data_IF_932340707252
#
_entry.id   IF_932340707252
#
_cell.length_a   1.000
_cell.length_b   1.000
_cell.length_c   1.000
_cell.angle_alpha   90.00
_cell.angle_beta   90.00
_cell.angle_gamma   90.00
#
_symmetry.space_group_name_H-M   'P 1'
#
loop_
_entity.id
_entity.type
_entity.pdbx_description
1 polymer ?
#
# COMPACT_ATOMS: atom_id res chain seq x y z
N UNK A 1 9.40 -36.67 25.46
CA UNK A 1 9.39 -35.11 26.12
C UNK A 1 10.07 -34.41 27.24
N UNK A 2 9.34 -35.16 28.58
CA UNK A 2 9.67 -34.52 29.96
C UNK A 2 11.29 -34.77 30.25
N UNK A 3 11.68 -36.14 29.81
CA UNK A 3 13.34 -36.56 29.70
C UNK A 3 14.20 -36.15 29.02
N UNK A 4 13.75 -35.21 27.91
CA UNK A 4 14.51 -34.48 27.19
C UNK A 4 15.15 -32.56 27.79
N UNK A 5 14.03 -32.85 28.43
CA UNK A 5 13.90 -31.33 29.57
C UNK A 5 14.87 -31.17 30.33
N UNK A 6 14.76 -32.62 30.85
CA UNK A 6 15.43 -32.68 32.48
C UNK A 6 17.03 -32.71 32.34
N UNK A 7 17.14 -33.44 31.10
CA UNK A 7 18.65 -33.74 30.67
C UNK A 7 19.31 -32.85 29.88
N UNK A 8 18.46 -31.72 29.38
CA UNK A 8 19.17 -30.49 28.85
C UNK A 8 19.18 -29.21 30.11
N UNK A 9 17.88 -29.11 31.00
CA UNK A 9 18.57 -28.53 32.30
C UNK A 9 19.24 -29.12 32.91
N UNK A 10 19.86 -30.75 33.17
CA UNK A 10 20.78 -31.04 34.32
C UNK A 10 22.33 -30.52 33.17
N UNK A 11 22.40 -30.41 31.82
CA UNK A 11 23.20 -29.62 31.10
C UNK A 11 24.04 -28.44 31.55
N UNK A 12 22.85 -27.49 31.31
CA UNK A 12 22.86 -26.30 32.14
C UNK A 12 22.94 -26.13 33.11
N UNK A 13 22.38 -26.90 34.50
CA UNK A 13 22.97 -26.26 36.15
C UNK A 13 24.51 -27.02 35.79
N UNK A 14 24.89 -27.86 35.27
CA UNK A 14 26.52 -28.53 35.38
C UNK A 14 27.20 -27.47 34.36
N UNK A 15 26.87 -26.37 34.06
CA UNK A 15 27.39 -24.91 33.27
C UNK A 15 28.61 -25.84 31.99
N UNK A 16 27.75 -26.90 31.21
CA UNK A 16 28.19 -27.34 30.08
C UNK A 16 27.85 -26.98 28.17
N UNK A 17 27.02 -25.87 28.87
CA UNK A 17 26.11 -25.15 28.07
C UNK A 17 26.00 -23.96 28.23
N UNK A 18 25.91 -22.98 27.42
CA UNK A 18 25.38 -21.55 27.42
C UNK A 18 23.70 -21.46 27.76
N UNK A 19 23.55 -20.41 28.04
CA UNK A 19 22.15 -20.29 28.36
C UNK A 19 21.65 -20.13 26.71
N UNK A 20 22.07 -19.11 26.38
CA UNK A 20 21.76 -19.02 24.58
C UNK A 20 21.62 -20.45 23.67
N UNK A 21 22.83 -21.18 24.32
CA UNK A 21 22.68 -22.79 23.82
C UNK A 21 21.86 -23.87 24.15
N UNK A 22 21.04 -23.37 25.17
CA UNK A 22 20.18 -24.06 26.21
C UNK A 22 18.90 -23.78 25.54
N UNK A 23 18.97 -22.28 25.45
CA UNK A 23 17.40 -21.92 24.72
C UNK A 23 17.38 -22.41 23.60
N UNK A 24 17.96 -22.40 22.48
CA UNK A 24 18.14 -22.81 20.96
C UNK A 24 17.95 -24.11 20.75
N UNK A 25 18.58 -25.10 21.31
CA UNK A 25 18.43 -26.54 21.92
C UNK A 25 16.69 -27.06 22.29
N UNK A 26 16.36 -26.14 23.32
CA UNK A 26 15.05 -26.14 23.76
C UNK A 26 14.29 -26.02 22.72
N UNK A 27 13.95 -25.09 21.61
CA UNK A 27 13.20 -24.42 20.90
C UNK A 27 13.20 -25.57 19.94
N UNK A 28 14.52 -26.09 19.35
CA UNK A 28 14.45 -27.14 18.15
C UNK A 28 14.34 -28.78 19.19
N UNK A 29 14.09 -29.12 19.97
CA UNK A 29 13.78 -30.11 20.60
C UNK A 29 11.88 -30.14 21.11
N UNK A 30 11.84 -28.81 21.20
CA UNK A 30 10.54 -28.70 21.51
C UNK A 30 9.49 -27.73 21.21
N UNK A 31 9.53 -28.43 19.67
CA UNK A 31 8.45 -27.29 18.80
C UNK A 31 7.57 -26.81 19.09
N UNK A 32 7.56 -25.54 18.99
CA UNK A 32 5.60 -24.71 19.42
C UNK A 32 4.87 -25.26 19.52
N UNK A 33 4.48 -25.51 21.13
CA UNK A 33 3.23 -26.60 21.30
C UNK A 33 1.99 -26.61 20.58
N UNK A 34 1.85 -27.80 19.53
CA UNK A 34 0.98 -27.61 18.58
C UNK A 34 -0.73 -27.19 19.56
N UNK A 35 -0.63 -27.12 20.66
CA UNK A 35 -1.99 -26.93 20.98
C UNK A 35 -1.48 -25.33 21.87
N UNK A 36 -0.50 -24.49 21.27
CA UNK A 36 -0.68 -23.13 21.83
C UNK A 36 -1.11 -23.25 20.47
N UNK A 37 -0.43 -23.11 18.83
CA UNK A 37 -0.98 -23.09 17.66
C UNK A 37 -2.40 -23.21 17.66
N UNK A 38 -3.31 -24.42 17.86
CA UNK A 38 -4.49 -24.26 17.54
C UNK A 38 -5.00 -24.02 18.66
N UNK A 39 -5.17 -23.40 19.82
CA UNK A 39 -5.26 -22.34 20.76
C UNK A 39 -5.38 -21.07 20.10
N UNK A 40 -4.52 -20.24 19.43
CA UNK A 40 -4.44 -19.18 18.65
C UNK A 40 -5.19 -19.51 17.34
N UNK A 41 -5.51 -20.20 16.88
CA UNK A 41 -6.08 -20.60 15.30
C UNK A 41 -7.52 -20.50 16.27
N UNK A 42 -7.66 -21.33 17.54
CA UNK A 42 -9.67 -21.09 17.55
C UNK A 42 -9.77 -19.99 18.19
N UNK A 43 -8.97 -19.33 18.38
CA UNK A 43 -9.04 -18.19 19.09
C UNK A 43 -9.23 -16.99 17.98
N UNK A 44 -8.78 -17.24 16.91
CA UNK A 44 -8.62 -16.17 15.61
C UNK A 44 -9.97 -16.87 14.84
N UNK A 45 -10.08 -18.08 14.65
CA UNK A 45 -11.16 -18.47 13.97
C UNK A 45 -13.23 -18.00 14.69
N UNK A 46 -12.32 -17.81 16.24
CA UNK A 46 -13.91 -17.37 16.77
C UNK A 46 -14.13 -16.09 16.71
N UNK A 47 -13.12 -15.17 17.01
CA UNK A 47 -13.24 -13.87 16.61
C UNK A 47 -13.62 -13.33 15.24
N UNK A 48 -13.01 -14.32 14.22
CA UNK A 48 -13.97 -14.13 12.46
C UNK A 48 -15.17 -14.28 12.51
N UNK A 49 -15.36 -15.17 13.28
CA UNK A 49 -17.20 -16.04 13.59
C UNK A 49 -17.64 -15.30 14.04
N UNK A 50 -17.52 -14.84 15.24
CA UNK A 50 -18.25 -13.81 15.80
C UNK A 50 -18.45 -12.43 15.32
N UNK A 51 -17.41 -11.76 14.69
CA UNK A 51 -17.26 -10.39 14.00
C UNK A 51 -18.04 -11.12 12.53
N UNK A 52 -18.36 -11.90 11.68
CA UNK A 52 -18.95 -12.19 10.74
C UNK A 52 -20.24 -12.94 11.33
N UNK A 53 -20.82 -13.05 12.60
CA UNK A 53 -21.85 -12.88 13.26
C UNK A 53 -22.54 -11.19 13.18
N UNK A 54 -21.95 -10.92 14.05
CA UNK A 54 -22.42 -9.28 13.42
C UNK A 54 -22.92 -8.65 12.55
N UNK A 55 -21.89 -8.63 11.52
CA UNK A 55 -21.93 -8.12 10.10
C UNK A 55 -23.17 -8.70 9.99
N UNK A 56 -23.68 -10.11 10.04
CA UNK A 56 -25.10 -10.91 9.42
C UNK A 56 -26.43 -10.21 10.73
N UNK A 57 -26.12 -9.70 11.54
CA UNK A 57 -26.89 -9.47 12.64
C UNK A 57 -27.56 -8.04 11.91
N UNK A 58 -26.57 -7.69 11.55
CA UNK A 58 -27.04 -6.12 10.87
C UNK A 58 -27.43 -6.36 9.93
N UNK A 59 -26.74 -6.90 8.93
CA UNK A 59 -27.44 -7.01 7.37
C UNK A 59 -28.90 -7.44 7.26
N UNK A 60 -29.21 -8.85 8.12
CA UNK A 60 -30.60 -9.40 8.42
C UNK A 60 -31.70 -8.29 8.74
N UNK A 61 -30.95 -7.64 9.87
CA UNK A 61 -32.00 -6.70 10.19
C UNK A 61 -32.25 -5.30 9.35
N UNK A 62 -30.79 -5.32 8.32
CA UNK A 62 -30.45 -3.73 7.69
C UNK A 62 -31.98 -2.87 7.30
N UNK A 63 -32.81 -3.63 7.09
CA UNK A 63 -33.85 -2.89 6.48
C UNK A 63 -34.96 -2.42 7.85
N UNK A 64 -34.82 -3.02 9.03
CA UNK A 64 -35.83 -2.66 10.48
C UNK A 64 -35.06 -1.51 10.79
N UNK A 65 -33.41 -1.12 11.24
CA UNK A 65 -32.56 -0.46 11.53
C UNK A 65 -33.00 1.33 11.37
N UNK A 66 -33.13 1.80 12.10
CA UNK A 66 -33.66 3.48 11.18
C UNK A 66 -32.51 4.08 11.16
N UNK A 67 -32.81 4.87 9.99
CA UNK A 67 -31.58 5.76 9.14
C UNK A 67 -30.60 6.22 10.15
N UNK A 68 -31.67 6.92 11.44
CA UNK A 68 -30.52 7.61 12.70
C UNK A 68 -29.91 6.80 13.29
N UNK A 69 -30.40 5.49 13.32
CA UNK A 69 -29.53 4.54 14.06
C UNK A 69 -28.00 3.97 13.50
N UNK A 70 -28.66 4.09 12.33
CA UNK A 70 -27.46 3.73 11.36
C UNK A 70 -26.12 5.03 11.21
N UNK A 71 -26.41 6.01 11.01
CA UNK A 71 -25.80 7.11 11.28
C UNK A 71 -25.04 7.68 12.68
N UNK A 72 -26.22 7.87 13.61
CA UNK A 72 -25.37 7.54 14.98
C UNK A 72 -24.70 6.70 15.11
N UNK A 73 -24.52 5.16 14.95
CA UNK A 73 -23.76 4.30 15.24
C UNK A 73 -22.47 5.17 14.72
N UNK A 74 -22.63 5.38 13.19
CA UNK A 74 -21.17 5.62 12.59
C UNK A 74 -20.36 6.68 13.54
N UNK A 75 -21.55 7.57 13.50
CA UNK A 75 -20.95 8.80 14.32
C UNK A 75 -20.58 8.74 15.55
N UNK A 76 -21.16 8.03 16.86
CA UNK A 76 -20.68 7.27 17.72
C UNK A 76 -18.91 6.56 17.39
N UNK A 77 -18.66 5.77 16.31
CA UNK A 77 -17.48 5.12 16.23
C UNK A 77 -16.68 6.18 15.90
N UNK A 78 -16.63 7.14 14.90
CA UNK A 78 -16.10 8.71 14.46
C UNK A 78 -15.85 9.08 15.71
N UNK A 79 -16.60 9.62 17.11
CA UNK A 79 -16.76 10.26 18.21
C UNK A 79 -15.79 9.60 19.16
N UNK A 80 -15.83 7.97 19.23
CA UNK A 80 -14.70 7.49 20.18
C UNK A 80 -13.45 7.01 19.46
N UNK A 81 -13.44 7.28 18.46
CA UNK A 81 -12.01 7.26 17.60
C UNK A 81 -11.04 8.77 18.14
N UNK A 82 -11.80 9.96 17.43
CA UNK A 82 -11.44 10.32 18.08
C UNK A 82 -11.23 11.02 19.34
N UNK A 83 -11.71 11.11 20.22
CA UNK A 83 -11.12 10.62 21.62
C UNK A 83 -10.58 10.09 21.72
N UNK A 84 -9.81 8.91 21.11
CA UNK A 84 -8.98 8.07 21.16
C UNK A 84 -7.65 8.70 21.19
N UNK A 85 -8.03 9.46 19.81
CA UNK A 85 -6.38 10.64 19.67
C UNK A 85 -6.73 11.49 20.29
N UNK A 86 -7.07 12.33 21.23
CA UNK A 86 -6.99 13.19 21.64
C UNK A 86 -6.14 12.51 23.01
N UNK A 87 -6.96 11.40 23.59
CA UNK A 87 -6.06 11.19 24.58
C UNK A 87 -4.80 10.29 24.54
N UNK A 88 -4.61 9.75 23.16
CA UNK A 88 -3.53 8.97 23.16
C UNK A 88 -2.27 9.90 22.40
N UNK A 89 -2.60 10.91 21.85
CA UNK A 89 -2.15 11.88 21.01
C UNK A 89 -1.13 10.71 19.65
N UNK A 90 -1.07 11.78 18.22
CA UNK A 90 -0.37 11.43 17.07
C UNK A 90 1.03 10.74 17.46
N UNK A 91 1.87 10.52 18.19
CA UNK A 91 3.04 10.59 18.79
C UNK A 91 3.21 8.68 19.23
N UNK A 92 1.80 8.13 19.61
CA UNK A 92 1.80 6.75 20.00
C UNK A 92 1.29 6.38 18.71
N UNK A 93 1.89 4.86 18.60
CA UNK A 93 1.23 4.17 17.38
C UNK A 93 -0.54 3.83 17.62
N UNK A 94 -0.90 4.03 18.91
CA UNK A 94 -2.23 3.82 19.03
C UNK A 94 -3.83 4.62 18.81
N UNK A 95 -2.55 6.13 19.09
CA UNK A 95 -3.09 7.42 18.33
C UNK A 95 -3.47 7.61 16.89
N UNK A 96 -2.38 7.22 16.42
CA UNK A 96 -1.93 7.09 14.84
C UNK A 96 -3.20 6.10 14.32
N UNK A 97 -3.28 4.77 15.24
CA UNK A 97 -4.47 3.77 14.61
C UNK A 97 -6.01 4.49 14.83
N UNK A 98 -6.07 5.26 15.95
CA UNK A 98 -7.29 5.70 15.78
C UNK A 98 -7.89 7.12 15.12
N UNK A 99 -6.56 7.83 14.46
CA UNK A 99 -6.55 9.08 13.82
C UNK A 99 -6.61 8.31 12.25
N UNK A 100 -6.06 7.25 11.62
CA UNK A 100 -6.54 6.18 10.98
C UNK A 100 -7.80 5.92 10.76
N UNK A 101 -8.04 5.57 11.44
CA UNK A 101 -10.15 4.64 12.00
C UNK A 101 -11.35 6.56 11.76
N UNK A 102 -10.76 7.05 11.99
CA UNK A 102 -11.35 8.45 11.71
C UNK A 102 -11.77 8.51 10.73
N UNK A 103 -10.34 9.18 10.12
CA UNK A 103 -10.52 9.16 8.34
C UNK A 103 -10.93 7.95 7.47
N UNK A 104 -11.02 6.70 7.92
CA UNK A 104 -11.58 5.62 7.25
C UNK A 104 -12.88 5.78 7.45
N UNK A 105 -13.68 5.90 8.47
CA UNK A 105 -15.09 6.02 9.32
C UNK A 105 -15.40 7.24 8.59
N UNK A 106 -14.91 7.95 8.05
CA UNK A 106 -15.51 9.31 7.53
C UNK A 106 -15.90 8.66 6.26
N UNK A 107 -15.36 8.21 5.72
CA UNK A 107 -15.61 7.68 4.10
C UNK A 107 -16.74 6.32 4.13
N UNK A 108 -16.89 5.49 5.46
CA UNK A 108 -17.65 4.65 5.68
C UNK A 108 -19.19 5.44 5.60
N UNK A 109 -18.98 6.77 6.81
CA UNK A 109 -20.16 7.33 6.74
C UNK A 109 -20.63 8.55 5.40
N UNK A 110 -20.06 8.35 4.77
CA UNK A 110 -20.31 9.30 3.42
C UNK A 110 -20.85 7.88 2.44
N UNK A 111 -20.36 6.78 1.89
CA UNK A 111 -20.99 5.30 1.69
C UNK A 111 -22.17 5.74 2.22
N UNK A 112 -22.29 5.48 3.39
CA UNK A 112 -23.79 4.70 4.28
C UNK A 112 -24.71 6.26 3.89
N UNK A 113 -24.01 7.32 4.08
CA UNK A 113 -24.79 8.44 3.25
C UNK A 113 -25.76 8.23 1.83
N UNK A 114 -24.59 8.02 0.89
CA UNK A 114 -25.27 7.84 -0.82
C UNK A 114 -25.98 6.74 -0.46
N UNK A 115 -25.84 5.11 0.12
CA UNK A 115 -26.91 4.17 0.04
C UNK A 115 -28.05 4.23 0.50
N UNK A 116 -28.06 5.50 1.75
CA UNK A 116 -29.50 5.71 2.40
C UNK A 116 -30.67 6.14 1.98
N UNK A 117 -30.14 7.47 1.25
CA UNK A 117 -30.50 8.70 0.84
C UNK A 117 -30.60 8.29 -1.00
N UNK A 118 -30.09 7.12 -1.73
CA UNK A 118 -29.68 6.90 -3.29
C UNK A 118 -29.15 8.30 -4.11
N UNK A 119 -28.63 8.94 -3.57
CA UNK A 119 -28.21 10.24 -4.17
C UNK A 119 -27.98 10.20 -5.42
N UNK A 120 -28.28 9.70 -6.62
CA UNK A 120 -27.43 9.20 -7.82
C UNK A 120 -26.13 9.77 -8.15
N UNK A 121 -25.10 10.39 -6.87
CA UNK A 121 -24.16 10.56 -7.10
C UNK A 121 -23.38 9.77 -7.88
N UNK A 122 -22.43 10.45 -8.72
CA UNK A 122 -21.60 9.30 -9.31
C UNK A 122 -20.26 9.24 -7.89
N UNK A 123 -19.81 7.49 -8.04
CA UNK A 123 -18.83 7.02 -7.19
C UNK A 123 -18.06 8.13 -6.69
N UNK A 124 -17.39 9.10 -7.84
CA UNK A 124 -16.04 9.80 -7.87
C UNK A 124 -16.44 10.95 -7.06
N UNK A 125 -17.81 11.50 -6.76
CA UNK A 125 -18.30 12.53 -5.87
C UNK A 125 -18.03 11.92 -4.34
N UNK A 126 -18.62 10.56 -4.34
CA UNK A 126 -18.50 10.45 -3.00
C UNK A 126 -16.81 10.47 -2.26
N UNK A 127 -15.87 9.89 -3.24
CA UNK A 127 -14.45 9.49 -2.68
C UNK A 127 -13.94 11.38 -2.48
N UNK A 128 -14.58 11.82 -3.88
CA UNK A 128 -13.88 13.49 -3.52
C UNK A 128 -13.82 13.99 -2.26
N UNK A 129 -15.54 13.88 -2.17
CA UNK A 129 -16.05 14.41 -0.46
C UNK A 129 -15.36 13.81 0.54
N UNK A 130 -15.18 12.66 0.41
CA UNK A 130 -14.33 11.99 1.09
C UNK A 130 -12.82 12.48 1.59
N UNK A 131 -12.09 12.32 0.54
CA UNK A 131 -10.91 13.28 0.39
C UNK A 131 -10.86 14.79 1.02
N UNK A 132 -11.63 15.48 0.70
CA UNK A 132 -11.92 17.01 1.10
C UNK A 132 -12.01 16.75 2.85
N UNK A 133 -12.85 16.56 3.34
CA UNK A 133 -13.10 15.99 4.95
C UNK A 133 -11.68 15.43 5.49
N UNK A 134 -11.13 14.70 5.14
CA UNK A 134 -10.05 13.91 5.34
C UNK A 134 -8.30 14.78 5.28
N UNK A 135 -8.65 15.89 4.32
CA UNK A 135 -7.48 16.46 4.22
C UNK A 135 -7.04 17.45 4.92
N UNK A 136 -7.42 18.16 6.07
CA UNK A 136 -7.10 19.06 6.97
C UNK A 136 -7.04 17.71 8.33
N UNK A 137 -7.31 16.82 8.17
CA UNK A 137 -7.00 15.72 9.31
C UNK A 137 -5.77 15.27 8.80
N UNK A 138 -5.53 15.32 7.46
CA UNK A 138 -3.88 14.57 6.86
C UNK A 138 -3.57 15.36 7.08
N UNK A 139 -3.06 17.01 6.93
CA UNK A 139 -2.19 18.10 6.96
C UNK A 139 -2.07 17.93 8.75
N UNK A 140 -3.06 17.67 9.84
CA UNK A 140 -2.71 17.82 11.11
C UNK A 140 -1.83 17.03 11.63
N UNK A 141 -2.45 15.76 11.28
CA UNK A 141 -2.17 14.61 11.69
C UNK A 141 -0.33 14.36 11.67
N UNK A 142 -0.38 14.75 9.89
CA UNK A 142 1.02 14.42 9.41
C UNK A 142 1.62 13.07 9.43
N UNK A 143 0.90 12.25 8.87
CA UNK A 143 1.55 10.86 9.45
C UNK A 143 1.45 10.24 8.11
N UNK A 144 2.09 9.13 7.88
CA UNK A 144 2.45 8.38 6.33
C UNK A 144 1.13 7.41 6.18
N UNK A 145 0.95 7.19 7.92
CA UNK A 145 -0.45 5.85 6.94
C UNK A 145 -1.91 6.72 6.83
N UNK A 146 -1.91 8.08 6.96
CA UNK A 146 -2.86 8.74 6.46
C UNK A 146 -2.84 9.26 5.44
N UNK A 147 -1.56 10.09 5.29
CA UNK A 147 -1.66 10.36 3.53
C UNK A 147 -1.20 9.10 2.57
N UNK A 148 -1.08 7.74 3.25
CA UNK A 148 -1.55 7.06 2.20
C UNK A 148 -2.93 6.83 1.64
N UNK A 149 -3.48 6.53 2.79
CA UNK A 149 -5.00 6.38 3.06
C UNK A 149 -5.32 7.90 1.62
N UNK A 150 -5.36 9.20 2.43
CA UNK A 150 -5.05 10.13 1.57
C UNK A 150 -4.98 10.00 -0.10
N UNK A 151 -3.84 9.09 -0.45
CA UNK A 151 -3.19 9.02 -1.65
C UNK A 151 -4.05 8.37 -2.81
N UNK A 152 -4.88 7.15 -1.59
CA UNK A 152 -5.55 6.12 -2.45
C UNK A 152 -6.44 6.79 -2.30
N UNK A 153 -7.53 7.43 -1.59
CA UNK A 153 -8.74 7.92 -1.74
C UNK A 153 -8.77 9.21 -3.27
N UNK A 154 -7.47 9.84 -3.18
CA UNK A 154 -7.13 11.09 -4.40
C UNK A 154 -7.69 9.98 -5.91
N UNK A 155 -6.59 9.29 -5.42
CA UNK A 155 -6.11 8.25 -6.68
C UNK A 155 -7.53 7.50 -7.29
N UNK A 156 -8.43 6.88 -6.53
CA UNK A 156 -9.65 6.18 -6.64
C UNK A 156 -10.80 7.49 -6.83
N UNK A 157 -10.47 8.61 -6.60
CA UNK A 157 -10.93 9.89 -7.45
C UNK A 157 -11.15 10.07 -8.63
N UNK A 158 -9.82 9.86 -8.94
CA UNK A 158 -9.54 10.23 -10.30
C UNK A 158 -9.55 9.17 -11.01
N UNK A 159 -9.23 8.43 -11.18
CA UNK A 159 -9.79 6.86 -12.00
C UNK A 159 -10.93 7.14 -11.92
N UNK A 160 -12.20 7.20 -11.27
CA UNK A 160 -13.46 7.25 -11.55
C UNK A 160 -14.32 8.53 -12.00
N UNK A 161 -13.64 9.74 -12.02
CA UNK A 161 -13.71 10.58 -12.80
C UNK A 161 -13.92 10.62 -14.48
N UNK A 162 -15.35 11.02 -14.89
CA UNK A 162 -15.65 10.54 -16.04
C UNK A 162 -14.99 11.54 -16.89
N UNK A 163 -13.63 11.59 -17.49
CA UNK A 163 -12.73 12.23 -17.98
C UNK A 163 -13.58 12.31 -19.38
N UNK A 164 -13.86 11.15 -19.99
CA UNK A 164 -14.85 11.05 -21.74
C UNK A 164 -16.16 11.81 -21.60
N UNK A 165 -16.44 12.32 -20.42
CA UNK A 165 -17.92 13.14 -20.55
C UNK A 165 -17.74 14.68 -20.53
N UNK A 166 -16.89 15.13 -20.45
CA UNK A 166 -16.62 16.55 -20.74
C UNK A 166 -16.17 16.59 -21.79
N UNK A 167 -16.74 16.58 -22.94
CA UNK A 167 -16.92 16.91 -24.10
C UNK A 167 -15.92 17.78 -24.93
N UNK A 168 -14.54 18.28 -24.07
CA UNK A 168 -13.78 19.28 -24.38
C UNK A 168 -12.32 18.21 -24.54
N UNK A 169 -11.66 18.66 -25.53
CA UNK A 169 -10.39 17.71 -25.75
C UNK A 169 -9.33 17.67 -25.37
N UNK A 170 -9.57 18.86 -23.94
CA UNK A 170 -8.60 18.73 -23.12
C UNK A 170 -8.90 17.12 -21.98
N UNK A 171 -10.24 16.98 -21.86
CA UNK A 171 -10.88 15.93 -21.03
C UNK A 171 -10.60 14.77 -21.93
N UNK A 172 -9.65 13.90 -21.90
CA UNK A 172 -9.15 12.61 -22.47
C UNK A 172 -8.88 11.00 -21.60
N UNK A 173 -9.01 10.22 -21.55
CA UNK A 173 -7.81 9.06 -21.09
C UNK A 173 -6.80 9.89 -20.68
N UNK A 174 -5.69 10.43 -21.98
CA UNK A 174 -4.73 11.09 -21.34
C UNK A 174 -4.44 12.26 -20.61
N UNK A 175 -5.92 12.66 -20.63
CA UNK A 175 -5.93 13.95 -19.32
C UNK A 175 -5.67 12.93 -18.09
N UNK A 176 -6.55 11.88 -17.54
CA UNK A 176 -6.27 11.22 -16.55
C UNK A 176 -4.92 10.87 -16.22
N UNK A 177 -4.21 9.77 -16.76
CA UNK A 177 -2.61 9.57 -17.04
C UNK A 177 -1.97 10.67 -16.41
N UNK A 178 -2.28 12.05 -16.79
CA UNK A 178 -1.33 12.98 -16.85
C UNK A 178 -2.21 13.71 -15.25
N UNK A 179 -3.11 13.62 -14.80
CA UNK A 179 -3.37 13.82 -13.38
C UNK A 179 -3.38 13.26 -12.12
N UNK A 180 -2.98 11.59 -12.63
CA UNK A 180 -2.58 10.93 -11.60
C UNK A 180 -1.17 10.88 -11.88
N UNK A 181 -0.40 11.34 -12.41
CA UNK A 181 0.96 10.98 -12.38
C UNK A 181 0.90 12.80 -11.75
N UNK A 182 0.94 13.75 -11.94
CA UNK A 182 0.87 14.72 -11.49
C UNK A 182 0.68 15.03 -9.86
N UNK A 183 -0.50 14.53 -9.67
CA UNK A 183 -0.86 14.48 -8.35
C UNK A 183 -0.11 13.47 -7.16
N UNK A 184 0.67 12.29 -8.15
CA UNK A 184 1.25 11.69 -7.22
C UNK A 184 3.08 12.19 -7.08
N UNK A 185 3.08 12.69 -8.11
CA UNK A 185 4.37 13.17 -8.17
C UNK A 185 4.65 14.41 -7.01
N UNK A 186 3.50 15.57 -7.13
CA UNK A 186 3.15 16.84 -6.07
C UNK A 186 3.35 15.77 -4.69
N UNK A 187 2.99 14.30 -4.37
CA UNK A 187 3.49 14.00 -3.35
C UNK A 187 4.60 13.99 -3.20
N UNK A 188 4.95 13.78 -3.81
CA UNK A 188 6.66 12.94 -3.80
C UNK A 188 7.59 14.43 -3.38
N UNK A 189 7.31 15.59 -4.26
CA UNK A 189 8.04 16.95 -4.76
C UNK A 189 7.88 17.45 -3.23
N UNK A 190 6.69 17.55 -2.62
CA UNK A 190 6.10 18.14 -1.20
C UNK A 190 6.87 17.75 -0.44
N UNK A 191 6.78 16.53 -0.03
CA UNK A 191 7.71 15.23 0.63
C UNK A 191 9.22 15.72 0.87
N UNK A 192 9.22 15.89 -0.04
CA UNK A 192 10.87 16.97 -0.31
C UNK A 192 11.33 18.25 0.32
N UNK A 193 10.45 19.09 -0.35
CA UNK A 193 10.73 20.57 0.32
C UNK A 193 10.84 20.57 1.62
N UNK A 194 11.73 20.94 1.87
CA UNK A 194 12.36 21.19 3.56
C UNK A 194 11.01 22.08 4.72
N UNK A 195 10.05 22.24 4.18
CA UNK A 195 9.09 22.26 4.79
C UNK A 195 9.12 21.11 5.96
N UNK A 196 9.25 21.74 7.51
CA UNK A 196 9.20 21.29 8.78
C UNK A 196 7.77 20.70 8.65
N UNK A 197 6.68 20.76 8.37
CA UNK A 197 5.62 20.09 8.13
C UNK A 197 5.11 19.15 7.51
N UNK A 198 6.00 18.98 6.18
CA UNK A 198 5.49 17.26 5.65
C UNK A 198 6.54 16.32 5.70
N UNK A 199 7.28 15.73 6.30
CA UNK A 199 7.91 14.72 6.33
C UNK A 199 7.06 13.56 6.18
N UNK A 200 7.58 12.44 5.41
CA UNK A 200 6.97 11.01 5.20
C UNK A 200 7.81 9.75 5.61
N UNK A 201 7.46 8.86 6.21
CA UNK A 201 8.18 7.92 6.65
C UNK A 201 8.74 7.14 4.96
N UNK A 202 9.64 6.74 4.76
CA UNK A 202 10.71 5.98 3.59
C UNK A 202 9.48 5.14 2.61
N UNK A 203 9.03 4.44 3.24
CA UNK A 203 8.06 3.50 2.53
C UNK A 203 6.72 4.15 1.81
N UNK A 204 6.42 5.44 1.96
CA UNK A 204 5.60 6.28 1.36
C UNK A 204 6.02 6.63 0.30
N UNK A 205 6.81 6.93 -0.08
CA UNK A 205 7.90 7.00 -1.32
C UNK A 205 7.84 5.75 -2.15
N UNK A 206 8.79 5.10 -1.61
CA UNK A 206 8.23 3.17 -2.27
C UNK A 206 6.81 3.01 -3.02
N UNK A 207 5.76 3.25 -2.19
CA UNK A 207 4.31 2.70 -2.51
C UNK A 207 3.87 3.85 -3.87
N UNK A 208 4.27 4.91 -3.22
CA UNK A 208 3.55 6.24 -4.31
C UNK A 208 4.59 5.79 -5.60
N UNK A 209 5.78 5.47 -5.59
CA UNK A 209 6.34 5.68 -6.61
C UNK A 209 6.18 4.04 -7.80
N UNK A 210 5.53 2.92 -6.92
CA UNK A 210 5.59 1.69 -7.48
C UNK A 210 3.75 1.50 -8.00
N UNK A 211 3.02 2.59 -7.15
CA UNK A 211 1.89 3.18 -7.86
C UNK A 211 1.83 4.00 -9.38
N UNK A 212 2.47 5.12 -8.99
CA UNK A 212 3.13 5.38 -10.66
C UNK A 212 3.72 4.14 -11.72
N UNK A 213 4.27 4.14 -11.27
CA UNK A 213 5.16 2.91 -12.61
C UNK A 213 3.99 1.84 -12.51
N UNK A 214 2.94 1.24 -11.65
CA UNK A 214 2.16 0.36 -12.11
C UNK A 214 1.16 0.78 -12.72
N UNK A 215 0.43 1.94 -12.61
CA UNK A 215 -0.20 2.91 -13.30
C UNK A 215 -0.20 3.16 -14.31
N UNK A 216 1.10 3.20 -14.93
CA UNK A 216 1.57 3.90 -16.41
C UNK A 216 2.10 2.14 -17.13
N UNK A 217 2.09 1.41 -16.38
CA UNK A 217 1.62 -0.26 -17.30
C UNK A 217 0.77 -0.39 -17.47
N UNK A 218 0.15 -0.37 -16.38
CA UNK A 218 -1.42 -0.79 -16.44
C UNK A 218 -2.29 0.33 -18.07
N UNK A 219 -1.99 1.86 -17.61
CA UNK A 219 -2.51 2.44 -18.56
C UNK A 219 -1.89 1.96 -19.95
N UNK A 220 -0.57 2.17 -20.60
CA UNK A 220 0.28 1.38 -21.79
C UNK A 220 -0.47 0.30 -22.18
N UNK A 221 -1.65 -0.84 -21.51
CA UNK A 221 -1.68 -1.92 -21.82
C UNK A 221 -2.93 -1.78 -22.34
N UNK A 222 -3.69 -0.79 -21.66
CA UNK A 222 -5.16 -0.24 -22.26
C UNK A 222 -5.59 0.03 -23.86
N UNK A 223 -4.87 0.95 -23.36
CA UNK A 223 -4.92 2.04 -24.90
C UNK A 223 -3.36 2.31 -25.00
N UNK A 224 -2.61 2.25 -25.95
CA UNK A 224 -1.09 2.91 -26.30
C UNK A 224 -1.12 4.48 -26.04
N UNK A 225 -0.52 4.79 -25.80
CA UNK A 225 -0.13 6.04 -25.54
C UNK A 225 0.55 6.64 -26.80
N UNK A 226 0.34 7.79 -27.43
CA UNK A 226 0.94 8.07 -28.71
C UNK A 226 2.70 8.28 -28.04
N UNK A 227 3.32 8.03 -28.86
CA UNK A 227 5.06 8.43 -28.69
C UNK A 227 5.18 8.85 -27.63
N UNK A 228 5.05 10.51 -27.73
CA UNK A 228 5.72 11.26 -27.01
C UNK A 228 5.15 11.28 -25.92
N UNK A 229 3.88 11.19 -24.92
CA UNK A 229 3.54 11.11 -24.06
C UNK A 229 4.04 10.01 -23.03
N UNK A 230 4.47 8.41 -23.61
CA UNK A 230 4.91 7.75 -22.81
C UNK A 230 6.69 7.95 -22.95
N UNK A 231 7.05 8.89 -23.85
CA UNK A 231 8.62 9.35 -23.21
C UNK A 231 8.16 10.09 -22.12
N UNK A 232 7.61 11.18 -22.38
CA UNK A 232 7.32 12.33 -21.29
C UNK A 232 6.99 11.47 -19.61
N UNK A 233 6.54 10.71 -19.74
CA UNK A 233 6.16 9.72 -18.20
C UNK A 233 7.40 8.81 -18.10
N UNK A 234 8.03 8.59 -19.10
CA UNK A 234 9.41 7.56 -18.84
C UNK A 234 10.84 8.65 -18.36
N UNK A 235 10.47 10.00 -18.97
CA UNK A 235 11.49 10.55 -18.66
C UNK A 235 11.23 11.36 -17.24
N UNK A 236 9.95 11.50 -17.11
CA UNK A 236 9.85 11.72 -15.44
C UNK A 236 9.97 10.68 -14.34
N UNK A 237 9.44 9.80 -14.85
CA UNK A 237 10.09 8.56 -13.56
C UNK A 237 11.43 8.41 -13.16
N UNK A 238 12.48 8.56 -14.39
CA UNK A 238 13.46 8.41 -14.43
C UNK A 238 14.61 9.40 -14.00
N UNK A 239 14.04 10.43 -14.10
CA UNK A 239 14.69 11.94 -13.69
C UNK A 239 14.29 11.78 -12.05
N UNK A 240 12.85 11.20 -11.56
CA UNK A 240 12.57 10.65 -10.25
C UNK A 240 13.68 10.26 -9.44
N UNK A 241 13.44 8.43 -10.33
CA UNK A 241 14.81 7.79 -9.73
C UNK A 241 15.89 8.30 -9.36
N UNK A 242 16.70 9.01 -10.55
CA UNK A 242 18.22 9.18 -10.39
C UNK A 242 18.26 10.08 -9.06
N UNK A 243 17.43 11.46 -9.27
CA UNK A 243 16.88 12.48 -7.62
C UNK A 243 16.73 11.62 -6.25
N UNK A 244 16.39 10.40 -6.17
CA UNK A 244 16.18 9.75 -5.03
C UNK A 244 17.53 8.91 -5.44
N UNK A 245 17.93 8.31 -6.03
CA UNK A 245 19.52 7.50 -5.71
C UNK A 245 20.13 8.85 -5.45
N UNK A 246 20.48 9.83 -6.18
CA UNK A 246 21.58 10.44 -5.63
C UNK A 246 21.43 11.27 -4.25
N UNK A 247 20.26 11.19 -3.94
CA UNK A 247 19.75 12.02 -2.12
C UNK A 247 19.85 10.87 -1.42
N UNK A 248 19.55 9.64 -1.42
CA UNK A 248 19.47 8.58 -0.81
C UNK A 248 19.99 7.20 -0.58
N UNK A 249 20.66 6.99 -2.16
CA UNK A 249 21.65 6.37 -2.31
C UNK A 249 20.70 4.74 -2.34
N UNK A 250 19.65 5.22 -2.42
CA UNK A 250 18.53 4.42 -2.52
C UNK A 250 18.11 3.43 -4.36
N UNK A 251 18.38 1.81 -4.33
CA UNK A 251 18.56 1.40 -5.68
C UNK A 251 16.94 0.82 -5.92
N UNK A 252 16.22 1.03 -5.12
CA UNK A 252 14.70 0.34 -5.43
C UNK A 252 13.73 1.42 -6.01
N UNK A 253 14.20 2.58 -6.51
CA UNK A 253 13.91 3.65 -7.02
C UNK A 253 14.13 3.62 -8.69
N UNK A 254 15.08 3.34 -8.73
CA UNK A 254 15.58 2.47 -10.07
C UNK A 254 15.10 1.52 -10.75
N UNK A 255 15.49 0.44 -10.13
CA UNK A 255 14.81 -0.75 -9.95
C UNK A 255 13.35 -0.65 -10.65
N UNK A 256 12.46 0.07 -9.59
CA UNK A 256 11.37 0.05 -10.25
C UNK A 256 10.42 1.12 -11.76
N UNK A 257 11.64 1.95 -11.56
CA UNK A 257 11.23 2.26 -12.65
C UNK A 257 11.68 2.34 -13.59
N UNK A 258 13.22 1.21 -14.13
CA UNK A 258 13.45 0.82 -15.08
C UNK A 258 12.35 -0.03 -15.37
N UNK A 259 12.03 -1.07 -14.60
CA UNK A 259 10.76 -1.87 -14.97
C UNK A 259 9.97 -1.15 -15.85
N UNK A 260 9.12 0.02 -15.35
CA UNK A 260 8.15 0.80 -15.64
C UNK A 260 8.85 0.77 -17.27
N UNK A 261 9.78 1.39 -17.41
CA UNK A 261 10.28 2.02 -18.67
C UNK A 261 10.62 0.94 -19.89
N UNK A 262 10.98 0.18 -19.29
CA UNK A 262 11.41 -1.26 -20.12
C UNK A 262 9.91 -1.99 -20.67
N UNK A 263 8.57 -2.09 -19.71
CA UNK A 263 7.74 -2.27 -20.04
C UNK A 263 7.36 -1.26 -21.17
N UNK A 264 6.85 -0.39 -21.15
CA UNK A 264 6.21 0.61 -22.02
C UNK A 264 6.91 0.94 -23.17
N UNK A 265 8.26 0.84 -22.79
CA UNK A 265 8.86 0.51 -24.48
C UNK A 265 8.47 -0.81 -25.28
N UNK A 266 8.83 -1.56 -24.59
CA UNK A 266 8.16 -2.98 -24.76
C UNK A 266 6.53 -2.97 -25.91
N UNK A 267 5.50 -2.29 -25.25
CA UNK A 267 4.32 -2.42 -25.12
C UNK A 267 4.11 -1.90 -26.50
N UNK A 268 5.00 -0.73 -27.06
CA UNK A 268 5.19 0.61 -27.81
C UNK A 268 5.97 0.06 -29.25
N UNK A 269 6.65 -1.45 -28.89
CA UNK A 269 7.55 -1.64 -29.68
C UNK A 269 6.65 -2.68 -30.24
N UNK A 270 5.69 -3.48 -29.52
CA UNK A 270 4.77 -4.77 -30.17
C UNK A 270 3.82 -4.05 -31.24
N UNK A 271 3.40 -2.31 -30.63
CA UNK A 271 2.46 -2.16 -32.11
C UNK A 271 3.45 -2.10 -33.24
N UNK A 272 4.64 -2.04 -33.48
CA UNK A 272 5.15 -2.73 -34.93
C UNK A 272 5.90 -3.31 -35.29
N UNK A 273 6.20 -4.90 -34.53
CA UNK A 273 6.80 -5.77 -34.70
C UNK A 273 5.60 -7.12 -34.48
N UNK A 274 4.72 -6.89 -33.98
CA UNK A 274 3.98 -8.20 -33.48
C UNK A 274 2.36 -8.39 -33.73
N UNK A 275 1.87 -8.85 -35.17
CA UNK A 275 0.53 -9.14 -35.17
C UNK A 275 -0.23 -9.76 -34.32
N UNK A 276 0.32 -10.51 -33.29
CA UNK A 276 -0.35 -11.57 -32.54
C UNK A 276 0.03 -11.25 -31.35
N UNK A 277 -1.28 -10.46 -30.39
CA UNK A 277 -1.38 -9.96 -29.47
C UNK A 277 -1.22 -10.99 -28.10
N UNK A 278 -1.54 -12.10 -28.50
CA UNK A 278 -1.67 -13.01 -27.03
C UNK A 278 0.25 -13.72 -26.84
N UNK A 279 0.85 -13.87 -28.11
CA UNK A 279 2.11 -14.61 -28.23
C UNK A 279 2.97 -13.37 -27.55
N UNK A 280 3.00 -11.56 -28.01
CA UNK A 280 3.67 -10.40 -27.71
C UNK A 280 3.47 -10.52 -26.15
N UNK A 281 2.18 -11.29 -25.45
CA UNK A 281 1.80 -10.79 -23.76
C UNK A 281 2.73 -12.23 -23.64
N UNK A 282 2.99 -13.16 -23.76
CA UNK A 282 3.74 -13.97 -23.45
C UNK A 282 5.32 -13.58 -23.34
N UNK A 283 6.15 -13.19 -24.36
CA UNK A 283 7.07 -12.86 -24.85
C UNK A 283 7.61 -11.67 -23.21
N UNK A 284 6.61 -10.75 -23.26
CA UNK A 284 6.88 -9.64 -22.38
C UNK A 284 6.90 -10.65 -21.06
N UNK A 285 6.37 -11.63 -20.53
CA UNK A 285 6.01 -11.78 -19.13
C UNK A 285 7.36 -12.54 -18.96
N UNK A 286 8.58 -13.29 -20.29
CA UNK A 286 9.07 -13.90 -19.88
C UNK A 286 10.23 -13.20 -20.08
N UNK A 287 10.35 -12.33 -20.86
CA UNK A 287 11.95 -10.76 -20.57
C UNK A 287 11.43 -10.65 -19.40
N UNK A 288 10.62 -9.68 -18.67
CA UNK A 288 10.17 -9.12 -17.38
C UNK A 288 10.92 -9.82 -16.68
N UNK A 289 10.31 -11.39 -16.60
CA UNK A 289 11.11 -12.43 -15.21
C UNK A 289 12.03 -13.07 -15.36
N UNK A 290 12.75 -13.03 -16.49
CA UNK A 290 14.60 -13.36 -16.78
C UNK A 290 15.09 -11.66 -16.28
N UNK A 291 14.56 -10.66 -16.72
CA UNK A 291 14.92 -9.56 -16.22
C UNK A 291 15.01 -9.04 -14.27
N UNK A 292 13.87 -9.90 -13.90
CA UNK A 292 14.22 -9.62 -12.67
C UNK A 292 14.87 -10.58 -12.23
N UNK A 293 15.14 -11.64 -12.53
CA UNK A 293 15.68 -13.07 -11.94
C UNK A 293 17.40 -12.36 -12.43
N UNK A 294 17.63 -11.90 -13.31
CA UNK A 294 19.15 -11.15 -13.18
C UNK A 294 19.44 -10.52 -12.53
N UNK A 295 18.71 -9.01 -12.51
CA UNK A 295 18.95 -8.30 -11.57
C UNK A 295 18.93 -8.70 -10.05
N UNK A 296 17.99 -9.64 -9.56
CA UNK A 296 18.10 -10.55 -7.88
C UNK A 296 19.25 -11.21 -8.05
N UNK A 297 19.92 -11.87 -9.00
CA UNK A 297 21.23 -12.13 -9.07
C UNK A 297 22.31 -11.19 -8.91
N UNK A 298 22.36 -10.39 -9.44
CA UNK A 298 23.20 -9.67 -9.50
C UNK A 298 23.67 -8.41 -8.25
N UNK A 299 22.40 -8.45 -7.62
CA UNK A 299 22.45 -7.77 -6.03
C UNK A 299 22.54 -8.49 -5.14
N UNK A 300 22.08 -9.71 -5.18
CA UNK A 300 22.71 -10.40 -4.20
C UNK A 300 24.39 -10.90 -4.27
N UNK A 301 24.76 -11.13 -5.35
CA UNK A 301 25.90 -10.90 -5.81
C UNK A 301 27.31 -9.98 -5.19
N UNK A 302 26.38 -8.97 -5.55
CA UNK A 302 27.29 -7.45 -4.97
C UNK A 302 26.99 -7.42 -3.45
N UNK A 303 25.82 -7.74 -2.84
CA UNK A 303 25.89 -7.58 -1.18
C UNK A 303 26.63 -8.44 -0.64
N UNK A 304 27.05 -10.04 -1.23
CA UNK A 304 27.59 -10.49 -0.82
C UNK A 304 29.11 -10.35 -1.23
N UNK A 305 29.40 -9.43 -2.43
CA UNK A 305 30.62 -9.08 -1.98
C UNK A 305 31.46 -7.94 -1.54
N UNK A 306 30.39 -7.07 -1.11
CA UNK A 306 30.87 -5.93 0.26
C UNK A 306 31.23 -6.67 1.51
N UNK A 307 30.18 -7.72 1.87
CA UNK A 307 30.14 -8.24 3.63
C UNK A 307 31.24 -9.14 3.06
N UNK A 308 32.09 -9.49 2.19
CA UNK A 308 33.33 -10.54 2.27
C UNK A 308 34.68 -8.98 2.18
N UNK A 309 34.70 -8.04 1.79
CA UNK A 309 35.90 -6.97 1.60
C UNK A 309 35.59 -6.26 2.97
N UNK A 310 34.59 -6.03 3.77
CA UNK A 310 34.56 -5.59 4.70
C UNK A 310 35.03 -6.65 6.63
N UNK A 311 35.38 -7.82 5.78
CA UNK A 311 35.62 -8.76 6.87
C UNK A 311 37.16 -9.28 6.33
N UNK A 312 37.87 -8.33 5.89
CA UNK A 312 39.35 -8.43 5.65
C UNK A 312 40.11 -7.06 5.98
#
# INVERSE_FOLDING_TARGET
MKDIKEKLGALYDKSLISYKDYTALLEQACPTDWKTLLGRGLLFLSAVLFLAGVIFLFAYNWFAIPKFVKFGACALLILLSAAGVVIKGFNKASGQAFAFAVCFLIGAFCALFGQIYQTGADAWQLFATWAALIFPLALTANKTSIWLLFAVIINTTLFLFPFDMLRYAIFSYKSLVFAVFTVNFSFLALSEIPFKHFKQEAYFYYVVNTFLTGFLIFSCSFKPLTSYYSLILISWLTVNSLYHYFKRQDIYFIGISFLGAGFVIFINLQKYFLRDYYLAWAITGLLLSAGLGYALVYLTKHIKGKAVADDK
#
